data_IF_366585982127
#
_entry.id   IF_366585982127
#
_cell.length_a   1.000
_cell.length_b   1.000
_cell.length_c   1.000
_cell.angle_alpha   90.00
_cell.angle_beta   90.00
_cell.angle_gamma   90.00
#
_symmetry.space_group_name_H-M   'P 1'
#
loop_
_entity.id
_entity.type
_entity.pdbx_description
1 polymer ?
#
# COMPACT_ATOMS: atom_id res chain seq x y z
N UNK A 1 15.54 20.94 -29.39
CA UNK A 1 15.25 21.46 -27.66
C UNK A 1 13.73 20.36 -27.42
N UNK A 2 14.24 19.23 -26.57
CA UNK A 2 12.78 18.97 -26.47
C UNK A 2 12.86 18.78 -24.70
N UNK A 3 11.27 19.07 -24.22
CA UNK A 3 11.42 19.95 -22.54
C UNK A 3 10.86 18.06 -22.22
N UNK A 4 11.83 17.56 -21.68
CA UNK A 4 11.64 16.62 -20.38
C UNK A 4 9.84 17.07 -19.59
N UNK A 5 9.17 16.23 -19.59
CA UNK A 5 8.11 16.65 -18.47
C UNK A 5 8.39 15.99 -17.40
N UNK A 6 8.41 16.43 -16.26
CA UNK A 6 9.25 16.37 -14.82
C UNK A 6 8.24 15.37 -14.24
N UNK A 7 7.37 15.42 -14.25
CA UNK A 7 5.82 14.63 -13.35
C UNK A 7 5.28 13.15 -13.65
N UNK A 8 6.38 12.62 -14.25
CA UNK A 8 6.22 11.27 -14.50
C UNK A 8 6.22 10.10 -12.82
N UNK A 9 5.97 10.64 -11.68
CA UNK A 9 6.43 9.92 -10.44
C UNK A 9 4.98 9.38 -9.65
N UNK A 10 4.89 8.53 -9.89
CA UNK A 10 3.52 8.18 -9.56
C UNK A 10 4.11 6.80 -8.58
N UNK A 11 3.06 6.95 -7.49
CA UNK A 11 3.29 5.95 -5.96
C UNK A 11 4.11 6.71 -5.27
N UNK A 12 4.52 8.11 -4.47
CA UNK A 12 4.87 8.04 -3.49
C UNK A 12 4.48 7.88 -1.86
N UNK A 13 4.86 6.83 -0.86
CA UNK A 13 4.85 6.24 0.01
C UNK A 13 5.71 6.34 1.06
N UNK A 14 5.59 7.17 2.38
CA UNK A 14 6.13 7.70 3.20
C UNK A 14 6.15 6.98 4.44
N UNK A 15 6.39 6.54 5.01
CA UNK A 15 6.13 5.96 6.36
C UNK A 15 7.06 6.42 7.62
N UNK A 16 6.61 6.51 8.70
CA UNK A 16 7.08 6.80 10.07
C UNK A 16 7.80 5.78 10.48
N UNK A 17 9.64 5.62 10.94
CA UNK A 17 9.96 5.26 12.41
C UNK A 17 10.47 3.89 11.82
N UNK A 18 11.48 3.79 11.49
CA UNK A 18 12.05 2.18 11.71
C UNK A 18 12.79 2.21 12.78
N UNK A 19 13.50 1.59 13.95
CA UNK A 19 13.93 1.83 15.09
C UNK A 19 14.95 2.45 15.46
N UNK A 20 15.49 3.00 14.35
CA UNK A 20 16.69 3.82 14.66
C UNK A 20 16.35 5.62 14.11
N UNK A 21 14.66 5.41 13.78
CA UNK A 21 13.96 6.59 13.07
C UNK A 21 14.27 6.80 11.69
N UNK A 22 14.44 5.88 11.40
CA UNK A 22 14.29 5.72 9.92
C UNK A 22 13.12 6.03 8.84
N UNK A 23 13.04 6.34 7.94
CA UNK A 23 11.99 6.66 7.49
C UNK A 23 11.46 5.86 5.58
N UNK A 24 10.93 5.04 5.73
CA UNK A 24 10.90 3.84 4.62
C UNK A 24 9.88 4.61 3.76
N UNK A 25 10.22 4.14 2.11
CA UNK A 25 9.43 4.41 1.31
C UNK A 25 9.34 3.66 0.43
N UNK A 26 8.02 3.39 -0.39
CA UNK A 26 8.13 1.82 -1.07
C UNK A 26 7.39 2.38 -2.27
N UNK A 27 8.26 1.82 -3.55
CA UNK A 27 7.96 2.16 -4.84
C UNK A 27 8.26 1.14 -6.30
N UNK A 28 7.24 1.26 -6.87
CA UNK A 28 7.49 0.96 -7.60
C UNK A 28 6.98 1.23 -9.32
N UNK A 29 8.10 1.23 -10.37
CA UNK A 29 8.45 1.48 -11.61
C UNK A 29 8.13 0.83 -12.54
N UNK A 30 6.56 1.80 -13.34
CA UNK A 30 6.28 0.69 -14.36
C UNK A 30 7.00 1.04 -15.58
N UNK A 31 6.91 -0.33 -16.45
CA UNK A 31 8.37 -0.39 -17.68
C UNK A 31 7.09 -0.02 -18.46
N UNK A 32 6.76 0.61 -19.27
CA UNK A 32 5.37 0.44 -19.96
C UNK A 32 5.78 -0.13 -21.38
N UNK A 33 7.05 -0.27 -22.06
CA UNK A 33 7.88 -0.27 -23.24
C UNK A 33 8.10 -2.21 -23.14
N UNK A 34 7.99 -2.81 -22.31
CA UNK A 34 7.96 -4.21 -22.31
C UNK A 34 6.91 -5.25 -21.08
N UNK A 35 5.70 -5.02 -22.03
CA UNK A 35 4.95 -6.22 -20.74
C UNK A 35 4.49 -7.17 -21.58
N UNK A 36 4.56 -8.35 -20.50
CA UNK A 36 4.57 -9.62 -21.29
C UNK A 36 3.43 -9.63 -21.07
N UNK A 37 2.46 -10.46 -22.18
CA UNK A 37 1.20 -10.94 -22.08
C UNK A 37 0.69 -11.77 -21.21
N UNK A 38 -0.56 -11.00 -20.97
CA UNK A 38 -1.40 -11.22 -19.38
C UNK A 38 -0.82 -10.71 -18.18
N UNK A 39 0.13 -9.87 -18.11
CA UNK A 39 0.68 -8.86 -17.07
C UNK A 39 -0.09 -7.48 -17.34
N UNK A 40 0.07 -7.07 -15.55
CA UNK A 40 -0.51 -5.40 -15.78
C UNK A 40 0.59 -4.66 -15.79
N UNK A 41 0.31 -3.84 -16.85
CA UNK A 41 1.63 -2.92 -16.87
C UNK A 41 1.85 -2.22 -15.78
N UNK A 42 1.06 -1.71 -14.81
CA UNK A 42 1.50 -0.90 -13.54
C UNK A 42 1.77 -2.23 -12.27
N UNK A 43 1.61 -2.91 -12.60
CA UNK A 43 1.76 -4.11 -11.14
C UNK A 43 3.84 -4.42 -11.51
N UNK A 44 4.56 -3.87 -10.75
CA UNK A 44 5.86 -4.10 -10.73
C UNK A 44 6.35 -4.11 -9.58
N UNK A 45 7.35 -4.94 -9.54
CA UNK A 45 7.94 -5.58 -8.57
C UNK A 45 8.05 -3.87 -7.85
N UNK A 46 8.53 -4.09 -5.92
CA UNK A 46 8.48 -2.75 -4.97
C UNK A 46 10.20 -2.44 -4.85
N UNK A 47 10.54 -1.65 -4.68
CA UNK A 47 12.23 -1.17 -4.10
C UNK A 47 11.58 -0.66 -2.78
N UNK A 48 12.95 -0.85 -1.59
CA UNK A 48 13.03 -0.15 -0.61
C UNK A 48 13.62 0.98 -0.87
N UNK A 49 13.31 2.34 -0.23
CA UNK A 49 14.51 3.44 -0.08
C UNK A 49 14.20 4.10 1.37
N UNK A 50 15.51 4.67 1.81
CA UNK A 50 15.30 5.46 3.14
C UNK A 50 15.55 6.83 2.42
N UNK A 51 13.91 7.23 3.21
CA UNK A 51 13.57 8.72 2.75
C UNK A 51 13.76 9.62 4.40
N UNK A 52 14.63 9.09 5.30
CA UNK A 52 14.88 9.71 6.23
C UNK A 52 15.75 11.27 6.34
N UNK A 53 16.23 11.55 5.05
CA UNK A 53 16.55 13.03 4.46
C UNK A 53 15.92 12.71 3.03
N UNK A 54 14.38 13.31 3.44
CA UNK A 54 13.93 13.67 1.68
C UNK A 54 14.46 14.21 0.31
N UNK A 55 15.90 15.27 0.90
CA UNK A 55 16.14 15.44 -0.46
C UNK A 55 17.43 14.70 -1.02
N UNK A 56 17.56 13.67 -0.18
CA UNK A 56 18.65 13.08 -0.54
C UNK A 56 17.84 10.96 -0.55
N UNK A 57 17.35 10.55 -0.93
CA UNK A 57 17.00 9.73 -0.55
C UNK A 57 17.82 8.64 -1.34
N UNK A 58 17.99 7.37 -0.33
CA UNK A 58 18.75 6.15 -0.83
C UNK A 58 17.63 4.90 -1.09
N UNK A 59 18.24 4.50 -1.94
CA UNK A 59 17.74 2.79 -2.59
C UNK A 59 18.24 2.16 -1.83
N UNK A 60 17.72 1.48 -1.06
CA UNK A 60 17.96 0.20 -0.13
C UNK A 60 18.35 -1.43 -0.95
N UNK A 61 17.35 -1.66 -2.12
CA UNK A 61 17.69 -2.61 -2.70
C UNK A 61 15.69 -3.12 -3.22
N UNK A 62 15.64 -4.39 -3.60
CA UNK A 62 14.24 -5.09 -3.88
C UNK A 62 13.87 -5.19 -3.13
N UNK A 63 12.07 -5.00 -3.00
CA UNK A 63 11.32 -6.41 -2.21
C UNK A 63 11.44 -7.42 -2.33
N UNK A 64 12.18 -8.24 -1.67
CA UNK A 64 12.30 -9.90 -2.39
C UNK A 64 12.03 -10.49 -1.05
N UNK A 65 11.53 -11.86 -0.96
CA UNK A 65 11.81 -12.80 0.44
C UNK A 65 12.29 -13.90 0.28
N UNK A 66 12.61 -14.25 1.15
CA UNK A 66 14.14 -15.36 0.94
C UNK A 66 14.08 -16.54 0.44
N UNK A 67 12.65 -16.64 0.00
CA UNK A 67 12.70 -17.71 -1.52
C UNK A 67 12.99 -16.83 -2.91
N UNK A 68 13.50 -15.76 -2.88
CA UNK A 68 13.92 -14.87 -4.12
C UNK A 68 11.94 -14.80 -4.98
N UNK A 69 11.60 -14.56 -4.15
CA UNK A 69 10.36 -14.00 -4.72
C UNK A 69 10.01 -12.61 -4.28
N UNK A 70 9.56 -12.07 -5.92
CA UNK A 70 9.68 -10.36 -5.82
C UNK A 70 8.42 -9.99 -5.07
N UNK A 71 7.97 -8.70 -4.32
CA UNK A 71 7.27 -8.02 -4.35
C UNK A 71 6.52 -7.37 -4.57
N UNK A 72 5.37 -7.21 -5.09
CA UNK A 72 4.99 -6.08 -6.26
C UNK A 72 3.53 -5.27 -5.35
N UNK A 73 3.54 -4.44 -6.14
CA UNK A 73 2.65 -2.92 -5.46
C UNK A 73 2.73 -2.57 -3.63
N UNK A 74 4.01 -2.71 -3.33
CA UNK A 74 4.18 -3.12 -1.62
C UNK A 74 3.72 -2.31 -1.47
N UNK A 75 3.53 -1.92 0.06
CA UNK A 75 3.18 -0.94 1.13
C UNK A 75 4.05 -1.80 2.16
N UNK A 76 4.30 -0.79 3.70
CA UNK A 76 4.93 -1.53 4.78
C UNK A 76 4.50 -0.87 5.67
N UNK A 77 4.74 -1.19 7.20
CA UNK A 77 5.16 -0.77 8.41
C UNK A 77 6.05 -1.07 9.34
N UNK A 78 6.80 -0.59 10.24
CA UNK A 78 7.30 -0.82 11.06
C UNK A 78 6.59 -0.96 12.76
N UNK A 79 6.74 -2.65 13.29
CA UNK A 79 6.13 -3.01 14.92
C UNK A 79 7.14 -3.06 15.55
N UNK A 80 7.15 -1.64 16.32
CA UNK A 80 7.55 -1.34 17.24
C UNK A 80 7.70 -2.53 18.51
N UNK A 81 6.71 -3.28 18.61
CA UNK A 81 6.46 -4.59 19.64
C UNK A 81 7.46 -5.39 19.40
N UNK A 82 7.50 -5.86 18.29
CA UNK A 82 8.43 -7.05 17.88
C UNK A 82 9.76 -6.85 17.17
N UNK A 83 9.98 -5.88 16.74
CA UNK A 83 11.28 -4.94 15.74
C UNK A 83 10.77 -5.45 14.34
N UNK A 84 9.88 -5.25 13.98
CA UNK A 84 9.88 -6.62 12.93
C UNK A 84 9.45 -5.51 11.71
N UNK A 85 9.70 -5.53 10.22
CA UNK A 85 8.87 -4.72 9.36
C UNK A 85 8.18 -5.68 9.01
N UNK A 86 7.02 -5.13 8.92
CA UNK A 86 5.36 -5.68 8.20
C UNK A 86 5.91 -5.42 6.50
N UNK A 87 5.58 -6.42 5.36
CA UNK A 87 5.27 -5.45 4.00
C UNK A 87 3.94 -6.30 3.55
N UNK A 88 3.27 -5.15 3.07
CA UNK A 88 1.83 -6.07 2.67
C UNK A 88 2.01 -5.63 0.99
N UNK A 89 1.79 -6.92 0.17
CA UNK A 89 2.19 -6.41 -1.73
C UNK A 89 1.24 -8.09 -2.12
N UNK A 90 1.80 -7.78 -3.61
CA UNK A 90 1.21 -9.04 -4.44
C UNK A 90 2.29 -9.94 -4.39
N UNK A 91 2.09 -11.39 -4.96
CA UNK A 91 2.78 -12.36 -5.15
C UNK A 91 3.54 -12.33 -6.90
N UNK A 92 2.87 -11.33 -7.55
CA UNK A 92 3.20 -11.49 -9.28
C UNK A 92 2.44 -10.29 -9.63
N UNK A 93 3.20 -9.93 -11.21
CA UNK A 93 2.62 -8.68 -11.95
C UNK A 93 0.59 -9.31 -12.93
N UNK A 94 0.40 -10.18 -12.39
CA UNK A 94 -0.38 -10.95 -13.56
C UNK A 94 -1.86 -10.13 -12.93
N UNK A 95 -2.07 -9.63 -14.34
CA UNK A 95 -3.73 -9.24 -14.33
C UNK A 95 -4.27 -10.49 -13.34
N UNK A 96 -4.92 -9.38 -12.71
CA UNK A 96 -5.91 -9.79 -11.59
C UNK A 96 -5.63 -10.58 -10.76
N UNK A 97 -4.06 -10.58 -10.62
CA UNK A 97 -3.41 -10.87 -9.56
C UNK A 97 -4.16 -10.48 -8.07
N UNK A 98 -4.76 -10.67 -8.19
CA UNK A 98 -5.85 -9.51 -6.70
C UNK A 98 -5.16 -10.01 -5.05
N UNK A 99 -4.50 -10.94 -4.96
CA UNK A 99 -4.16 -11.76 -3.12
C UNK A 99 -3.35 -10.51 -3.46
N UNK A 100 -3.80 -10.22 -1.88
CA UNK A 100 -2.50 -9.32 -0.89
C UNK A 100 -1.92 -10.39 0.29
N UNK A 101 -0.47 -10.72 0.19
CA UNK A 101 0.12 -11.57 0.98
C UNK A 101 0.54 -10.15 1.71
N UNK A 102 0.69 -11.00 3.35
CA UNK A 102 1.69 -10.49 4.38
C UNK A 102 2.64 -10.97 4.64
N UNK A 103 4.08 -10.40 4.44
CA UNK A 103 5.37 -10.50 4.80
C UNK A 103 5.83 -9.82 6.00
N UNK A 104 6.68 -10.44 6.72
CA UNK A 104 7.85 -10.25 7.81
C UNK A 104 8.82 -10.25 7.86
N UNK A 105 10.07 -9.01 8.01
CA UNK A 105 11.01 -9.76 8.32
C UNK A 105 11.44 -9.91 9.83
N UNK A 106 12.43 -10.63 9.75
CA UNK A 106 13.24 -10.83 11.53
C UNK A 106 13.08 -9.42 12.10
N UNK A 107 13.29 -9.93 12.99
CA UNK A 107 13.58 -8.66 14.42
C UNK A 107 14.85 -7.47 13.92
N UNK A 108 14.80 -6.67 13.69
CA UNK A 108 16.03 -5.39 13.58
C UNK A 108 16.13 -5.33 14.98
N UNK A 109 17.84 -5.78 14.65
CA UNK A 109 18.90 -5.21 15.80
C UNK A 109 19.11 -3.95 16.20
N UNK A 110 19.37 -3.61 17.40
CA UNK A 110 19.99 -1.97 17.50
C UNK A 110 21.70 -1.91 16.47
N UNK A 111 21.48 -1.52 16.10
CA UNK A 111 22.65 -1.19 14.62
C UNK A 111 22.58 -1.49 13.65
N UNK A 112 21.83 -2.65 13.03
CA UNK A 112 21.60 -3.25 12.29
C UNK A 112 21.75 -1.91 11.11
N UNK A 113 22.34 -2.01 9.68
CA UNK A 113 22.40 -0.87 9.02
C UNK A 113 20.45 -0.86 8.35
N UNK A 114 20.43 0.73 7.48
CA UNK A 114 19.21 0.57 6.78
C UNK A 114 18.97 -0.44 6.06
N UNK A 115 17.83 -0.74 5.36
CA UNK A 115 17.82 -2.04 5.10
C UNK A 115 17.93 -3.62 5.36
N UNK A 116 18.77 -3.66 6.07
CA UNK A 116 19.29 -5.24 6.91
C UNK A 116 18.44 -5.92 6.86
N UNK A 117 17.15 -5.74 6.61
CA UNK A 117 15.53 -6.06 7.21
C UNK A 117 15.17 -6.71 5.98
N UNK A 118 15.53 -6.34 4.78
CA UNK A 118 15.16 -6.72 3.27
C UNK A 118 15.57 -8.42 3.05
N UNK A 119 16.45 -8.49 4.01
CA UNK A 119 17.45 -10.30 3.98
C UNK A 119 16.56 -10.88 4.57
N UNK A 120 15.39 -10.44 5.29
CA UNK A 120 14.92 -12.00 6.02
C UNK A 120 13.34 -11.51 5.80
N UNK A 121 12.85 -11.15 4.92
CA UNK A 121 11.38 -11.14 4.60
C UNK A 121 10.80 -12.39 4.40
N UNK A 122 10.03 -12.75 5.34
CA UNK A 122 9.48 -14.36 5.21
C UNK A 122 7.80 -14.10 5.03
N UNK A 123 6.73 -14.63 3.62
CA UNK A 123 5.65 -14.67 3.44
C UNK A 123 4.81 -15.79 5.13
N UNK A 124 4.35 -14.42 5.52
CA UNK A 124 3.17 -15.04 6.72
C UNK A 124 1.59 -15.63 6.27
N UNK A 125 1.16 -14.86 5.44
CA UNK A 125 0.39 -15.58 5.05
C UNK A 125 -1.17 -14.41 4.28
N UNK A 126 -2.01 -14.67 3.31
CA UNK A 126 -2.72 -14.15 2.35
C UNK A 126 -3.63 -13.04 3.31
N UNK A 127 -3.95 -11.76 3.03
CA UNK A 127 -5.19 -10.90 3.55
C UNK A 127 -6.51 -11.37 3.33
N UNK A 128 -7.40 -11.79 3.93
CA UNK A 128 -8.46 -12.49 3.18
C UNK A 128 -9.66 -11.43 3.26
N UNK A 129 -9.37 -10.29 3.83
CA UNK A 129 -10.09 -9.16 4.02
C UNK A 129 -10.08 -8.44 2.81
N UNK A 130 -9.45 -8.03 2.12
CA UNK A 130 -8.89 -7.10 1.37
C UNK A 130 -7.98 -7.66 -0.05
N UNK A 131 -9.00 -7.24 -0.91
CA UNK A 131 -8.52 -7.70 -2.35
C UNK A 131 -7.30 -6.67 -3.08
N UNK A 132 -6.54 -6.60 -3.85
CA UNK A 132 -5.62 -7.09 -4.42
C UNK A 132 -5.41 -5.90 -5.43
N UNK A 133 -6.23 -6.04 -6.47
CA UNK A 133 -5.87 -5.21 -7.65
C UNK A 133 -5.42 -4.32 -8.47
N UNK A 134 -5.76 -3.11 -7.17
CA UNK A 134 -4.89 -1.52 -7.28
C UNK A 134 -4.57 -1.26 -5.82
N UNK A 135 -4.23 -0.51 -5.76
CA UNK A 135 -3.18 -0.07 -5.16
C UNK A 135 -3.79 -0.17 -3.33
N UNK A 136 -2.57 -0.10 -2.31
CA UNK A 136 -2.66 -0.51 -0.95
C UNK A 136 -1.60 0.39 0.01
N UNK A 137 -1.83 0.41 0.93
CA UNK A 137 -1.71 1.32 2.39
C UNK A 137 -1.76 0.43 3.77
N UNK A 138 -0.07 0.11 3.91
CA UNK A 138 -0.19 -0.19 5.50
C UNK A 138 0.53 0.42 6.25
N UNK A 139 -0.24 0.89 7.60
CA UNK A 139 0.29 1.83 8.31
C UNK A 139 0.31 1.01 9.92
N UNK A 140 1.27 1.52 10.81
CA UNK A 140 1.00 1.57 12.29
C UNK A 140 0.31 2.97 12.65
N UNK A 141 -0.68 2.54 13.84
CA UNK A 141 -1.23 3.49 14.30
C UNK A 141 -0.59 3.91 15.68
N UNK A 142 -1.36 5.14 15.76
CA UNK A 142 -1.06 5.89 16.85
C UNK A 142 -0.91 5.71 17.92
N UNK A 143 -2.19 4.69 18.33
CA UNK A 143 -2.89 4.09 19.69
C UNK A 143 -2.23 2.32 19.74
N UNK A 144 -1.57 2.39 18.64
CA UNK A 144 -0.85 0.88 18.32
C UNK A 144 -1.97 -0.01 17.82
N UNK A 145 -1.56 -1.04 17.20
CA UNK A 145 -1.88 -1.96 15.58
C UNK A 145 -1.53 -1.27 14.74
N UNK A 146 -2.68 -2.06 13.66
CA UNK A 146 -2.03 -1.70 11.95
C UNK A 146 -3.33 -1.16 11.23
N UNK A 147 -3.68 -0.67 10.33
CA UNK A 147 -4.44 -0.12 9.38
C UNK A 147 -3.77 -0.24 8.19
N UNK A 148 -4.69 -1.34 7.13
CA UNK A 148 -4.14 -1.28 5.77
C UNK A 148 -5.38 -0.59 5.25
N UNK A 149 -5.47 -0.05 4.21
CA UNK A 149 -6.33 0.69 3.41
C UNK A 149 -6.05 -0.29 1.68
N UNK A 150 -7.36 -0.83 1.38
CA UNK A 150 -6.69 -1.23 -0.02
C UNK A 150 -7.64 -1.10 -1.43
N UNK A 151 -8.17 -0.83 -2.69
CA UNK A 151 -8.82 -0.89 -3.59
C UNK A 151 -8.81 -2.03 -4.04
N UNK A 152 -9.71 -2.39 -4.78
CA UNK A 152 -9.94 -3.19 -6.19
C UNK A 152 -10.16 -2.63 -7.91
N UNK A 153 -10.00 -3.39 -8.85
CA UNK A 153 -11.35 -3.16 -9.52
C UNK A 153 -12.12 -2.82 -9.43
N UNK A 154 -12.78 -2.00 -10.34
CA UNK A 154 -14.57 -1.80 -9.88
C UNK A 154 -15.31 -1.64 -11.68
N UNK A 155 -16.01 -2.60 -11.71
CA UNK A 155 -16.93 -2.53 -12.71
C UNK A 155 -18.55 -2.41 -11.96
N UNK A 156 -19.08 -1.30 -12.88
CA UNK A 156 -20.43 -1.40 -11.84
C UNK A 156 -21.18 -2.01 -12.96
N UNK A 157 -21.02 -2.47 -14.04
CA UNK A 157 -22.06 -4.13 -14.61
C UNK A 157 -21.61 -4.95 -14.04
N UNK A 158 -20.58 -5.70 -13.65
CA UNK A 158 -20.12 -6.64 -12.75
C UNK A 158 -19.96 -6.22 -11.46
N UNK A 159 -20.73 -6.77 -10.44
CA UNK A 159 -20.63 -6.16 -9.08
C UNK A 159 -19.22 -7.34 -8.60
N UNK A 160 -18.00 -6.30 -7.49
CA UNK A 160 -17.39 -7.77 -7.41
C UNK A 160 -17.68 -8.00 -5.87
N UNK A 161 -17.28 -9.22 -5.64
CA UNK A 161 -17.09 -10.10 -4.45
C UNK A 161 -16.35 -9.10 -3.00
N UNK A 162 -15.84 -8.65 -3.51
CA UNK A 162 -14.93 -7.23 -2.61
C UNK A 162 -15.34 -5.97 -2.45
N UNK A 163 -15.97 -5.16 -1.47
CA UNK A 163 -15.54 -3.86 -1.79
C UNK A 163 -14.59 -2.75 -2.99
N UNK A 164 -14.73 -2.25 -3.71
CA UNK A 164 -13.86 -1.53 -4.52
C UNK A 164 -12.90 -0.87 -3.39
N UNK A 165 -13.59 0.22 -2.24
CA UNK A 165 -12.01 0.55 -1.10
C UNK A 165 -12.53 0.11 0.15
N UNK A 166 -11.71 -0.59 0.81
CA UNK A 166 -11.99 -0.91 2.15
C UNK A 166 -10.93 -0.90 2.86
N UNK A 167 -10.96 -0.95 4.22
CA UNK A 167 -9.95 -0.79 5.04
C UNK A 167 -9.77 -1.99 5.65
N UNK A 168 -8.78 -2.48 6.80
CA UNK A 168 -9.06 -3.72 7.56
C UNK A 168 -7.74 -3.23 8.47
N UNK A 169 -8.09 -2.91 10.27
CA UNK A 169 -7.00 -2.86 11.19
C UNK A 169 -7.22 -3.97 11.93
N UNK A 170 -5.98 -4.20 12.42
CA UNK A 170 -5.73 -5.13 13.41
C UNK A 170 -4.60 -4.18 14.59
N UNK A 171 -4.50 -5.27 16.31
CA UNK A 171 -3.83 -4.88 17.09
C UNK A 171 -2.26 -5.52 16.74
N UNK A 172 -2.28 -6.48 15.79
CA UNK A 172 -0.74 -7.08 15.04
C UNK A 172 -0.93 -7.07 13.58
N UNK A 173 0.09 -7.04 13.00
CA UNK A 173 0.30 -7.46 11.12
C UNK A 173 -0.81 -8.69 10.88
N UNK A 174 -0.42 -9.82 11.90
CA UNK A 174 -1.41 -11.22 11.44
C UNK A 174 -2.66 -10.99 11.64
N UNK A 175 -2.93 -10.29 12.88
CA UNK A 175 -4.11 -9.69 12.74
C UNK A 175 -4.86 -9.64 11.56
N UNK A 176 -4.27 -8.71 10.34
CA UNK A 176 -4.74 -8.14 9.47
C UNK A 176 -5.25 -9.04 8.45
N UNK A 177 -4.79 -10.68 8.52
CA UNK A 177 -5.12 -11.79 7.86
C UNK A 177 -6.59 -11.85 7.88
N UNK A 178 -7.50 -11.63 9.25
CA UNK A 178 -8.70 -12.57 8.97
C UNK A 178 -9.44 -11.12 9.25
N UNK A 179 -9.13 -10.07 9.45
CA UNK A 179 -10.05 -8.86 10.13
C UNK A 179 -10.87 -8.55 9.18
N UNK A 180 -12.11 -7.86 9.75
CA UNK A 180 -13.53 -7.84 8.44
C UNK A 180 -13.07 -6.41 7.96
N UNK A 181 -13.15 -6.67 6.50
CA UNK A 181 -13.19 -5.51 6.13
C UNK A 181 -14.06 -3.86 6.32
N UNK A 182 -14.23 -3.10 6.46
CA UNK A 182 -14.64 -1.76 6.59
C UNK A 182 -14.92 -1.28 5.04
N UNK A 183 -15.92 -0.84 4.35
CA UNK A 183 -16.08 -0.16 3.45
C UNK A 183 -15.97 1.37 3.63
N UNK A 184 -14.84 1.42 2.78
CA UNK A 184 -14.34 3.24 2.98
C UNK A 184 -15.09 3.96 2.28
N UNK A 185 -15.58 3.77 0.96
CA UNK A 185 -16.76 4.43 0.52
C UNK A 185 -17.50 3.66 -0.50
N UNK A 186 -18.97 3.63 -0.29
CA UNK A 186 -20.02 3.00 -0.84
C UNK A 186 -19.84 3.11 -2.50
N UNK A 187 -19.87 2.27 -3.36
CA UNK A 187 -20.07 2.53 -4.58
C UNK A 187 -20.87 3.83 -5.43
N UNK A 188 -21.98 4.14 -4.31
CA UNK A 188 -23.22 4.89 -5.11
C UNK A 188 -22.82 6.72 -4.49
N UNK A 189 -21.73 6.37 -4.03
CA UNK A 189 -20.85 7.67 -3.51
C UNK A 189 -19.71 8.36 -4.24
N UNK A 190 -19.50 7.71 -5.66
CA UNK A 190 -18.16 7.55 -6.06
C UNK A 190 -18.53 9.05 -7.11
N UNK A 191 -17.41 10.20 -7.29
CA UNK A 191 -17.17 11.53 -8.03
C UNK A 191 -17.27 10.86 -9.51
N UNK A 192 -17.40 9.78 -9.60
CA UNK A 192 -17.14 9.41 -11.20
C UNK A 192 -16.17 8.51 -11.44
N UNK A 193 -15.64 7.77 -12.09
CA UNK A 193 -14.77 6.87 -12.24
C UNK A 193 -14.78 5.30 -11.82
N UNK A 194 -13.65 4.37 -11.67
CA UNK A 194 -13.36 3.62 -10.68
C UNK A 194 -12.38 4.04 -9.50
N UNK A 195 -12.54 3.57 -8.33
CA UNK A 195 -11.83 3.84 -6.99
C UNK A 195 -10.17 3.22 -7.81
N UNK A 196 -9.35 3.95 -7.35
CA UNK A 196 -8.18 3.41 -7.71
C UNK A 196 -6.88 3.38 -7.12
N UNK A 197 -6.69 4.12 -5.89
CA UNK A 197 -6.06 3.81 -4.62
C UNK A 197 -5.98 4.82 -3.30
N UNK A 198 -6.57 4.30 -2.10
CA UNK A 198 -6.38 4.89 -1.13
C UNK A 198 -5.13 4.87 -0.79
N UNK A 199 -4.90 6.11 -0.10
CA UNK A 199 -3.63 6.80 0.68
C UNK A 199 -4.32 7.53 2.08
N UNK A 200 -3.61 7.20 3.42
CA UNK A 200 -4.01 7.56 4.82
C UNK A 200 -2.56 8.61 4.29
N UNK A 201 -3.73 9.88 4.59
CA UNK A 201 -2.58 11.11 4.86
C UNK A 201 -2.61 12.16 6.34
N UNK A 202 -3.66 11.32 7.21
CA UNK A 202 -3.72 11.52 8.84
C UNK A 202 -4.12 10.55 9.89
N UNK A 203 -2.97 10.55 10.63
CA UNK A 203 -3.99 9.61 11.71
C UNK A 203 -4.33 10.78 13.18
N UNK A 204 -5.04 10.41 13.79
CA UNK A 204 -5.83 11.19 14.90
C UNK A 204 -6.27 10.99 15.99
N UNK A 205 -5.20 10.30 17.09
CA UNK A 205 -5.89 9.68 18.54
C UNK A 205 -6.68 10.80 19.20
N UNK A 206 -7.70 10.09 19.48
CA UNK A 206 -8.45 11.39 21.07
C UNK A 206 -7.69 10.16 22.27
N UNK A 207 -7.09 11.31 22.54
CA UNK A 207 -6.17 11.12 24.32
C UNK A 207 -7.70 10.56 25.42
N UNK A 208 -8.93 11.00 24.80
CA UNK A 208 -9.93 9.94 26.21
C UNK A 208 -11.06 9.30 25.94
N UNK A 209 -10.97 9.61 24.50
CA UNK A 209 -12.17 8.31 24.25
C UNK A 209 -11.37 7.02 23.61
N UNK A 210 -9.96 7.17 23.83
CA UNK A 210 -8.89 6.22 22.69
C UNK A 210 -9.35 5.76 21.20
N UNK A 211 -10.05 6.51 20.79
CA UNK A 211 -10.45 6.43 19.21
C UNK A 211 -9.51 6.82 18.23
N UNK A 212 -9.20 6.11 17.57
CA UNK A 212 -8.27 6.69 16.44
C UNK A 212 -8.97 6.62 15.27
N UNK A 213 -8.83 8.32 14.59
CA UNK A 213 -9.36 8.18 13.47
C UNK A 213 -8.15 8.57 12.27
N UNK A 214 -8.66 7.88 11.11
CA UNK A 214 -7.87 8.00 9.56
C UNK A 214 -8.60 9.16 8.95
N UNK A 215 -7.38 9.82 8.23
CA UNK A 215 -7.90 10.70 7.53
C UNK A 215 -7.17 9.89 6.10
N UNK A 216 -8.25 9.51 4.87
CA UNK A 216 -7.79 8.78 4.10
C UNK A 216 -8.22 9.36 2.59
N UNK A 217 -7.36 10.05 1.97
CA UNK A 217 -7.68 10.63 0.25
C UNK A 217 -7.26 9.34 -0.20
N UNK A 218 -8.56 8.81 -1.20
CA UNK A 218 -9.05 8.21 -2.50
C UNK A 218 -9.05 9.34 -3.54
N UNK A 219 -8.37 8.28 -4.80
CA UNK A 219 -8.61 8.59 -6.00
C UNK A 219 -9.09 7.91 -7.33
N UNK A 220 -10.11 8.30 -7.24
CA UNK A 220 -10.54 7.87 -8.78
C UNK A 220 -9.98 7.87 -10.11
N UNK A 221 -10.31 7.36 -10.77
CA UNK A 221 -10.13 7.34 -12.64
C UNK A 221 -10.96 7.27 -13.40
N UNK A 222 -11.40 9.10 -13.99
CA UNK A 222 -12.53 8.50 -14.82
C UNK A 222 -12.31 7.95 -15.99
N UNK A 223 -13.12 7.11 -16.51
CA UNK A 223 -12.78 5.87 -17.65
C UNK A 223 -11.87 5.37 -18.10
N UNK A 224 -11.78 4.07 -18.13
CA UNK A 224 -10.72 3.42 -18.37
C UNK A 224 -10.93 2.85 -20.02
N UNK A 225 -12.00 3.65 -20.47
CA UNK A 225 -12.34 2.92 -21.66
C UNK A 225 -11.88 3.87 -22.79
N UNK A 226 -11.37 4.74 -23.35
CA UNK A 226 -11.18 5.66 -24.50
C UNK A 226 -9.25 5.88 -24.42
N UNK A 227 -8.79 5.05 -24.64
CA UNK A 227 -7.08 5.43 -25.06
C UNK A 227 -7.08 6.35 -27.05
N UNK A 228 -6.67 7.58 -25.55
CA UNK A 228 -6.24 8.89 -25.79
C UNK A 228 -6.78 9.94 -25.34
N UNK A 229 -7.66 9.82 -24.06
CA UNK A 229 -7.92 11.11 -22.80
C UNK A 229 -6.92 11.07 -21.95
N UNK A 230 -6.66 12.65 -21.73
CA UNK A 230 -5.15 12.72 -20.75
C UNK A 230 -6.11 11.96 -19.25
N UNK A 231 -5.07 11.81 -18.26
CA UNK A 231 -5.11 11.26 -17.32
C UNK A 231 -5.93 12.38 -16.19
N UNK A 232 -7.02 12.19 -15.76
CA UNK A 232 -7.58 13.31 -15.26
C UNK A 232 -8.24 12.86 -13.85
N UNK A 233 -7.82 12.47 -12.96
CA UNK A 233 -7.81 12.11 -11.55
C UNK A 233 -8.92 12.46 -10.79
N UNK A 234 -9.63 12.48 -10.30
CA UNK A 234 -10.63 13.17 -9.47
C UNK A 234 -9.83 12.14 -7.78
N UNK A 235 -9.63 13.30 -6.94
CA UNK A 235 -9.23 13.03 -5.49
C UNK A 235 -10.75 13.35 -4.10
N UNK A 236 -10.96 12.68 -3.21
CA UNK A 236 -11.93 12.79 -2.38
C UNK A 236 -11.53 12.27 -0.72
N UNK A 237 -11.48 12.97 0.31
CA UNK A 237 -11.30 12.45 1.75
C UNK A 237 -11.99 11.79 1.93
N UNK A 238 -12.00 11.03 2.77
CA UNK A 238 -13.14 10.11 4.07
C UNK A 238 -12.22 9.87 5.33
N UNK A 239 -13.24 9.63 6.40
CA UNK A 239 -12.40 9.08 7.53
C UNK A 239 -12.87 7.87 8.30
N UNK A 240 -12.75 7.24 8.69
CA UNK A 240 -13.07 5.92 9.53
C UNK A 240 -12.28 5.90 10.98
N UNK A 241 -13.34 5.20 11.50
CA UNK A 241 -12.94 5.36 13.14
C UNK A 241 -12.26 3.79 13.70
N UNK A 242 -10.73 3.81 13.95
CA UNK A 242 -10.54 2.58 14.95
C UNK A 242 -10.76 2.27 16.15
N UNK A 243 -10.97 1.35 17.01
CA UNK A 243 -11.02 1.44 18.19
C UNK A 243 -10.05 0.15 18.48
N UNK A 244 -8.99 0.53 19.80
CA UNK A 244 -7.72 -0.08 19.79
C UNK A 244 -8.17 -1.13 21.00
#
# INVERSE_FOLDING_TARGET
MTQTNPERDRSRQVLRSAPNGERYGFFSYPDADHIPPGNNPFSTAGKAWDFTDPNHPTMLGPLQDTGGNLIYQASGAYDPKTGRMAIVGNTGPKNLDTQRVLWQSDPIKPGDPPGKWLESLHPVGTVQGLPGARENQLVALQGGGFALVGSDNFDPAHPQANPAVSAVTASTPEGLLTARPTVLIPPQNFPGGAPYGPTIIGTHLDPVTHVETLDVRVSTWDRVVDPGQPYNPKTFTTTFGVQH
#
